data_IF_471287789426
#
_entry.id   IF_471287789426
#
_cell.length_a   1.000
_cell.length_b   1.000
_cell.length_c   1.000
_cell.angle_alpha   90.00
_cell.angle_beta   90.00
_cell.angle_gamma   90.00
#
_symmetry.space_group_name_H-M   'P 1'
#
loop_
_entity.id
_entity.type
_entity.pdbx_description
1 polymer ?
#
# COMPACT_ATOMS: atom_id res chain seq x y z
N UNK A 1 -59.53 3.80 -23.27
CA UNK A 1 -58.78 2.97 -22.06
C UNK A 1 -57.64 2.06 -22.04
N UNK A 2 -56.44 1.83 -23.25
CA UNK A 2 -55.66 1.69 -23.03
C UNK A 2 -54.45 1.91 -22.96
N UNK A 3 -54.29 3.79 -23.14
CA UNK A 3 -52.89 4.71 -22.78
C UNK A 3 -52.93 5.11 -21.68
N UNK A 4 -53.76 5.29 -20.66
CA UNK A 4 -53.69 5.15 -19.62
C UNK A 4 -53.16 4.27 -18.73
N UNK A 5 -52.96 2.79 -19.10
CA UNK A 5 -52.99 2.25 -18.28
C UNK A 5 -51.22 1.65 -18.78
N UNK A 6 -50.89 1.88 -19.87
CA UNK A 6 -49.41 1.87 -20.17
C UNK A 6 -48.34 2.55 -19.50
N UNK A 7 -49.08 3.80 -19.52
CA UNK A 7 -48.37 5.17 -18.76
C UNK A 7 -48.26 4.85 -16.76
N UNK A 8 -49.29 4.19 -16.66
CA UNK A 8 -49.20 3.79 -15.31
C UNK A 8 -48.51 2.76 -15.01
N UNK A 9 -48.49 1.69 -15.74
CA UNK A 9 -47.49 0.66 -15.84
C UNK A 9 -45.77 0.94 -15.62
N UNK A 10 -45.57 1.61 -17.04
CA UNK A 10 -44.45 2.06 -17.48
C UNK A 10 -44.00 3.23 -15.72
N UNK A 11 -44.60 3.93 -15.66
CA UNK A 11 -44.18 4.81 -14.22
C UNK A 11 -44.15 3.80 -13.04
N UNK A 12 -45.00 2.60 -12.89
CA UNK A 12 -44.79 2.11 -11.49
C UNK A 12 -43.58 0.61 -11.53
N UNK A 13 -42.82 0.18 -13.22
CA UNK A 13 -42.07 -0.68 -13.52
C UNK A 13 -40.73 0.79 -13.09
N UNK A 14 -40.78 1.73 -13.69
CA UNK A 14 -39.52 2.66 -13.46
C UNK A 14 -39.55 3.15 -11.87
N UNK A 15 -40.37 3.15 -11.17
CA UNK A 15 -40.35 3.87 -9.90
C UNK A 15 -39.55 2.65 -8.74
N UNK A 16 -39.82 1.17 -9.52
CA UNK A 16 -39.23 -0.26 -8.70
C UNK A 16 -37.95 -0.28 -9.21
N UNK A 17 -37.40 -0.38 -10.66
CA UNK A 17 -35.95 -0.10 -10.70
C UNK A 17 -35.46 0.66 -10.38
N UNK A 18 -35.96 2.10 -10.20
CA UNK A 18 -35.01 3.22 -9.27
C UNK A 18 -35.02 2.85 -7.93
N UNK A 19 -36.13 2.02 -7.16
CA UNK A 19 -35.56 1.88 -5.95
C UNK A 19 -34.49 0.52 -5.74
N UNK A 20 -34.35 -0.33 -6.65
CA UNK A 20 -33.66 -1.42 -6.91
C UNK A 20 -32.35 -0.74 -6.95
N UNK A 21 -32.33 0.19 -7.48
CA UNK A 21 -30.89 0.70 -8.07
C UNK A 21 -30.55 1.76 -6.57
N UNK A 22 -31.46 2.65 -6.21
CA UNK A 22 -30.94 3.21 -4.53
C UNK A 22 -30.95 1.93 -3.64
N UNK A 23 -31.31 0.72 -3.58
CA UNK A 23 -30.64 -0.19 -2.26
C UNK A 23 -29.46 -0.67 -2.85
N UNK A 24 -29.25 -0.92 -4.14
CA UNK A 24 -27.59 -1.29 -4.48
C UNK A 24 -26.70 -0.01 -4.65
N UNK A 25 -26.86 1.03 -4.87
CA UNK A 25 -25.82 1.84 -4.23
C UNK A 25 -25.64 2.67 -2.55
N UNK A 26 -26.93 2.51 -2.28
CA UNK A 26 -26.37 2.89 -0.41
C UNK A 26 -25.97 1.68 -0.24
N UNK A 27 -26.06 0.43 -0.39
CA UNK A 27 -25.23 -0.85 -0.13
C UNK A 27 -24.18 -0.82 -0.38
N UNK A 28 -24.03 0.12 -1.62
CA UNK A 28 -22.42 -0.30 -2.28
C UNK A 28 -21.61 1.06 -1.51
N UNK A 29 -22.13 2.46 -1.23
CA UNK A 29 -21.57 3.15 -0.54
C UNK A 29 -21.66 3.20 0.77
N UNK A 30 -22.28 2.30 1.66
CA UNK A 30 -21.70 1.52 2.62
C UNK A 30 -20.92 0.66 2.82
N UNK A 31 -20.73 -0.02 1.93
CA UNK A 31 -19.22 -1.41 1.29
C UNK A 31 -18.72 -0.58 1.52
N UNK A 32 -18.21 0.33 0.46
CA UNK A 32 -17.04 1.22 0.29
C UNK A 32 -16.94 2.20 1.34
N UNK A 33 -17.08 2.69 2.06
CA UNK A 33 -17.38 3.15 3.74
C UNK A 33 -16.36 2.10 4.85
N UNK A 34 -16.66 0.88 4.84
CA UNK A 34 -16.11 -0.07 5.36
C UNK A 34 -14.83 -0.59 4.58
N UNK A 35 -14.01 -0.96 5.32
CA UNK A 35 -12.46 -1.66 4.80
C UNK A 35 -12.77 -3.32 4.83
N UNK A 36 -12.93 -3.45 3.60
CA UNK A 36 -12.90 -5.19 3.17
C UNK A 36 -11.75 -5.35 3.06
N UNK A 37 -10.42 -5.26 3.76
CA UNK A 37 -9.44 -5.39 3.83
C UNK A 37 -8.99 -6.65 3.34
N UNK A 38 -9.28 -7.65 3.61
CA UNK A 38 -8.64 -9.26 2.80
C UNK A 38 -9.28 -9.19 1.48
N UNK A 39 -10.25 -9.09 0.86
CA UNK A 39 -10.69 -8.85 -0.56
C UNK A 39 -10.01 -8.11 -1.25
N UNK A 40 -9.57 -6.72 -0.78
CA UNK A 40 -9.25 -5.61 -1.29
C UNK A 40 -7.46 -6.18 -1.10
N UNK A 41 -6.78 -6.54 -0.18
CA UNK A 41 -5.26 -7.23 -0.27
C UNK A 41 -4.56 -8.22 -1.68
N UNK A 42 -6.19 -8.99 -1.33
CA UNK A 42 -5.56 -10.26 -2.27
C UNK A 42 -5.73 -9.77 -3.53
N UNK A 43 -6.27 -8.97 -3.85
CA UNK A 43 -6.63 -7.95 -5.61
C UNK A 43 -5.23 -7.19 -5.42
N UNK A 44 -5.12 -6.33 -4.78
CA UNK A 44 -3.88 -5.37 -4.76
C UNK A 44 -2.29 -6.54 -5.11
N UNK A 45 -2.28 -7.54 -4.16
CA UNK A 45 -1.27 -8.46 -4.39
C UNK A 45 -1.06 -8.71 -5.50
N UNK A 46 -2.06 -9.83 -6.20
CA UNK A 46 -1.82 -9.97 -7.43
C UNK A 46 -1.12 -8.53 -8.39
N UNK A 47 -2.06 -7.46 -8.58
CA UNK A 47 -1.95 -6.64 -9.35
C UNK A 47 -0.34 -6.00 -9.15
N UNK A 48 0.13 -6.16 -7.86
CA UNK A 48 1.56 -5.30 -7.87
C UNK A 48 2.46 -6.37 -7.91
N UNK A 49 2.22 -7.96 -7.91
CA UNK A 49 2.97 -8.98 -7.94
C UNK A 49 3.32 -8.92 -9.42
N UNK A 50 2.76 -8.57 -10.63
CA UNK A 50 2.25 -8.17 -12.15
C UNK A 50 2.93 -6.98 -12.54
N UNK A 51 3.20 -6.29 -11.92
CA UNK A 51 4.32 -4.72 -11.63
C UNK A 51 5.63 -5.16 -12.26
N UNK A 52 5.62 -5.00 -13.59
CA UNK A 52 7.33 -5.67 -13.91
C UNK A 52 7.82 -4.32 -14.43
N UNK A 53 8.03 -3.32 -13.07
CA UNK A 53 9.33 -2.58 -13.35
C UNK A 53 10.73 -2.72 -12.53
N UNK A 54 11.66 -2.35 -12.85
CA UNK A 54 12.89 -2.88 -12.79
C UNK A 54 13.54 -2.18 -11.37
N UNK A 55 14.39 -2.35 -10.87
CA UNK A 55 14.45 -1.77 -9.71
C UNK A 55 15.67 -0.72 -9.86
N UNK A 56 16.03 0.01 -9.46
CA UNK A 56 17.05 1.28 -10.03
C UNK A 56 18.65 0.38 -8.83
N UNK A 57 19.25 0.40 -10.21
CA UNK A 57 20.70 0.13 -9.86
C UNK A 57 21.58 1.52 -8.81
N UNK A 58 21.13 2.40 -8.56
CA UNK A 58 21.93 3.25 -7.76
C UNK A 58 21.88 3.06 -6.44
N UNK A 59 20.98 2.45 -6.07
CA UNK A 59 20.72 1.77 -4.65
C UNK A 59 21.15 0.39 -4.75
N UNK A 60 22.20 0.28 -3.61
CA UNK A 60 23.11 -1.32 -3.00
C UNK A 60 22.58 -0.86 -1.86
N UNK A 61 22.39 -2.43 -1.19
CA UNK A 61 22.00 -3.27 0.17
C UNK A 61 23.44 -3.77 0.43
N UNK A 62 23.79 -2.79 1.80
CA UNK A 62 24.40 -3.40 2.36
C UNK A 62 24.50 -4.43 3.45
N UNK A 63 24.18 -5.87 3.34
CA UNK A 63 23.50 -6.52 4.24
C UNK A 63 24.33 -6.84 5.62
N UNK A 64 23.80 -6.92 6.84
CA UNK A 64 24.48 -7.73 7.57
C UNK A 64 23.58 -9.01 7.71
N UNK A 65 24.21 -9.70 6.91
CA UNK A 65 23.97 -11.07 6.54
C UNK A 65 24.65 -12.19 7.42
N UNK A 66 24.36 -13.73 6.52
CA UNK A 66 25.11 -15.01 7.96
C UNK A 66 26.37 -14.85 7.85
N UNK A 67 27.01 -14.24 6.81
CA UNK A 67 28.80 -14.41 6.08
C UNK A 67 29.29 -13.31 7.25
N UNK A 68 28.73 -12.44 6.98
CA UNK A 68 28.92 -11.20 7.98
C UNK A 68 29.24 -11.60 9.94
N UNK A 69 27.97 -12.02 9.58
CA UNK A 69 27.52 -12.56 11.61
C UNK A 69 29.07 -13.56 11.88
N UNK A 70 29.28 -14.65 10.44
CA UNK A 70 30.27 -15.85 11.13
C UNK A 70 32.13 -14.65 10.99
N UNK A 71 32.50 -13.67 10.36
CA UNK A 71 33.48 -13.49 9.91
C UNK A 71 33.34 -12.42 10.91
N UNK A 72 33.10 -11.18 11.87
CA UNK A 72 32.94 -10.01 12.66
C UNK A 72 32.30 -10.69 13.92
N UNK A 73 31.48 -12.06 13.52
CA UNK A 73 30.97 -12.07 15.36
C UNK A 73 29.92 -11.64 15.70
N UNK A 74 29.06 -11.74 16.59
CA UNK A 74 27.79 -12.02 17.05
C UNK A 74 27.18 -10.41 17.52
N UNK A 75 26.31 -10.21 16.65
CA UNK A 75 25.48 -9.04 16.65
C UNK A 75 24.63 -9.13 18.06
N UNK A 76 25.00 -7.61 18.82
CA UNK A 76 25.19 -6.29 17.50
C UNK A 76 26.52 -5.98 18.17
N UNK A 77 27.27 -5.98 16.82
CA UNK A 77 28.37 -5.20 16.48
C UNK A 77 28.97 -4.05 17.46
N UNK A 78 30.14 -3.78 17.74
CA UNK A 78 30.46 -2.52 18.35
C UNK A 78 30.40 -1.42 17.47
N UNK A 79 30.18 -0.11 17.85
CA UNK A 79 30.13 1.03 17.06
C UNK A 79 31.51 1.31 16.48
N UNK A 80 32.86 1.03 16.89
CA UNK A 80 33.53 0.65 15.80
C UNK A 80 33.65 0.12 14.41
N UNK A 81 33.16 -1.18 14.73
CA UNK A 81 33.01 -1.75 13.20
C UNK A 81 32.08 -0.75 12.48
N UNK A 82 30.91 -0.15 12.86
CA UNK A 82 29.90 0.75 12.06
C UNK A 82 30.97 1.94 11.88
N UNK A 83 31.34 2.59 12.83
CA UNK A 83 32.62 3.89 11.84
C UNK A 83 33.83 3.39 11.01
N UNK A 84 33.84 2.47 10.78
CA UNK A 84 34.95 1.41 9.98
C UNK A 84 34.53 1.53 8.41
N UNK A 85 33.02 0.62 8.54
CA UNK A 85 32.04 0.58 7.76
C UNK A 85 31.64 2.45 7.03
N UNK A 86 31.61 3.38 7.53
CA UNK A 86 31.37 4.51 7.61
C UNK A 86 32.22 5.10 6.90
N UNK A 87 33.65 5.27 7.28
CA UNK A 87 34.79 5.78 6.89
C UNK A 87 35.43 5.10 5.23
N UNK A 88 35.09 3.37 5.47
CA UNK A 88 35.74 2.85 4.17
C UNK A 88 34.55 3.59 3.36
N UNK A 89 33.28 3.51 3.03
CA UNK A 89 31.79 4.09 1.98
C UNK A 89 32.29 5.51 1.81
N UNK A 90 32.72 5.93 2.60
CA UNK A 90 33.12 7.56 2.35
C UNK A 90 34.29 7.27 1.34
N UNK A 91 35.51 6.78 1.60
CA UNK A 91 36.37 6.30 0.99
C UNK A 91 36.22 6.15 -0.36
N UNK A 92 35.43 5.11 -0.89
CA UNK A 92 34.95 4.39 -2.18
C UNK A 92 34.15 5.69 -2.67
N UNK A 93 33.60 6.73 -2.00
CA UNK A 93 33.38 7.98 -2.96
C UNK A 93 30.90 7.76 -3.11
N UNK A 94 30.78 6.94 -1.69
CA UNK A 94 29.12 6.43 -2.02
C UNK A 94 28.51 8.01 -2.06
N UNK A 95 27.26 7.95 -2.58
CA UNK A 95 26.11 9.42 -2.64
C UNK A 95 25.71 9.30 -1.17
N UNK A 96 25.14 8.61 -0.80
CA UNK A 96 24.24 8.77 0.49
C UNK A 96 24.66 7.56 1.19
N UNK A 97 24.45 7.00 2.46
CA UNK A 97 24.04 6.31 3.14
C UNK A 97 23.19 6.34 4.55
N UNK A 98 22.21 5.18 4.06
CA UNK A 98 21.00 5.21 5.29
C UNK A 98 21.49 4.05 6.10
N UNK A 99 21.91 4.41 7.36
CA UNK A 99 21.60 3.04 8.44
C UNK A 99 20.49 2.13 9.38
N UNK A 100 19.86 1.14 8.52
CA UNK A 100 18.65 0.54 9.16
C UNK A 100 19.03 -0.42 10.34
N UNK A 101 20.26 0.83 11.52
CA UNK A 101 20.32 0.33 12.68
C UNK A 101 19.78 1.44 13.55
N UNK A 102 19.39 0.72 14.84
CA UNK A 102 19.70 1.86 16.07
C UNK A 102 20.09 1.82 16.82
N UNK A 103 20.63 2.83 17.09
CA UNK A 103 21.76 3.69 18.50
C UNK A 103 21.23 4.20 19.38
N UNK A 104 20.67 3.40 20.06
CA UNK A 104 19.66 4.25 21.26
C UNK A 104 20.45 4.24 22.69
N UNK A 105 21.33 3.18 23.03
CA UNK A 105 21.75 3.03 24.33
C UNK A 105 23.67 3.58 23.94
N UNK A 106 24.09 3.80 24.73
CA UNK A 106 25.64 3.87 24.82
C UNK A 106 26.33 2.53 25.03
N UNK A 107 27.42 2.86 24.38
CA UNK A 107 28.52 1.47 24.44
C UNK A 107 29.29 2.10 25.31
N UNK A 108 29.33 0.71 26.40
CA UNK A 108 30.99 1.51 27.56
C UNK A 108 30.81 2.45 28.32
N UNK A 109 31.57 3.20 28.00
CA UNK A 109 32.14 4.74 28.48
C UNK A 109 31.92 5.81 27.23
N UNK A 110 31.38 5.38 26.00
CA UNK A 110 30.71 6.07 25.19
C UNK A 110 31.72 6.45 24.13
N UNK A 111 33.14 6.17 24.25
CA UNK A 111 34.09 6.66 23.27
C UNK A 111 34.28 5.70 22.03
N UNK A 112 33.42 4.49 21.65
CA UNK A 112 32.62 4.00 20.37
C UNK A 112 31.65 4.88 19.77
N UNK A 113 31.00 5.46 20.47
CA UNK A 113 29.56 6.12 20.07
C UNK A 113 30.34 7.28 19.50
N UNK A 114 31.37 8.05 20.11
CA UNK A 114 31.76 9.28 19.55
C UNK A 114 32.94 8.89 18.22
N UNK A 115 33.20 8.02 18.36
CA UNK A 115 33.88 7.08 17.05
C UNK A 115 33.27 7.09 15.89
N UNK A 116 32.14 6.50 15.99
CA UNK A 116 30.89 6.40 15.01
C UNK A 116 30.28 8.47 14.48
N UNK A 117 30.14 8.57 15.93
CA UNK A 117 29.55 10.32 15.00
C UNK A 117 30.67 11.01 14.24
N UNK A 118 32.13 10.63 14.82
CA UNK A 118 32.87 11.79 14.28
C UNK A 118 33.22 10.60 12.57
N UNK A 119 33.25 9.74 12.66
CA UNK A 119 33.05 9.15 11.33
C UNK A 119 31.65 9.34 10.17
N UNK A 120 30.58 9.51 10.84
CA UNK A 120 29.48 10.45 10.45
C UNK A 120 29.45 11.89 9.92
N UNK A 121 30.27 12.45 10.91
CA UNK A 121 30.73 14.42 10.62
C UNK A 121 31.46 14.09 9.18
N UNK A 122 32.33 12.99 9.48
CA UNK A 122 33.56 13.62 8.21
C UNK A 122 33.00 12.79 6.64
N UNK A 123 31.56 12.27 6.95
CA UNK A 123 31.03 11.66 5.42
C UNK A 123 30.06 12.66 5.28
N UNK A 124 29.64 13.10 5.94
CA UNK A 124 28.45 14.03 5.82
C UNK A 124 27.36 13.57 5.21
N UNK A 125 26.88 12.70 5.08
CA UNK A 125 25.87 11.95 4.41
C UNK A 125 24.93 10.29 4.79
N UNK A 126 25.34 10.76 6.08
CA UNK A 126 25.21 9.44 6.88
C UNK A 126 23.66 9.66 7.63
N UNK A 127 22.75 8.61 7.73
CA UNK A 127 21.30 9.13 7.83
C UNK A 127 20.88 7.76 8.89
N UNK A 128 20.62 8.22 10.20
CA UNK A 128 19.65 7.58 11.38
C UNK A 128 18.60 7.31 11.28
N UNK A 129 18.28 5.72 11.41
CA UNK A 129 17.17 6.05 12.58
C UNK A 129 16.72 6.33 14.03
N UNK A 130 15.15 6.66 13.98
CA UNK A 130 14.85 7.13 15.42
C UNK A 130 13.76 5.68 15.97
N UNK A 131 13.58 5.57 17.32
CA UNK A 131 12.78 4.69 17.39
C UNK A 131 11.51 5.11 18.02
N UNK A 132 10.44 4.44 17.99
CA UNK A 132 9.02 4.54 19.09
C UNK A 132 9.42 3.64 20.05
N UNK A 133 9.24 3.97 21.11
CA UNK A 133 8.50 3.16 21.93
C UNK A 133 7.24 2.14 22.16
N UNK A 134 7.00 1.21 22.20
CA UNK A 134 5.75 0.52 22.28
C UNK A 134 4.79 1.23 23.76
N UNK A 135 4.23 1.70 23.35
CA UNK A 135 2.58 2.48 24.30
C UNK A 135 2.86 1.47 25.72
N UNK A 136 3.49 1.40 26.94
CA UNK A 136 3.66 1.06 27.99
C UNK A 136 2.42 0.88 28.66
N UNK A 137 1.18 1.36 28.48
CA UNK A 137 0.12 1.52 29.09
C UNK A 137 -1.27 2.00 27.92
N UNK A 138 -2.24 1.60 27.47
CA UNK A 138 -3.44 2.01 26.42
C UNK A 138 -3.72 3.13 26.96
N UNK A 139 -3.29 4.26 26.50
CA UNK A 139 -3.46 5.68 26.31
C UNK A 139 -2.75 6.82 27.02
N UNK A 140 -1.02 5.92 27.05
CA UNK A 140 -0.29 6.72 27.68
C UNK A 140 0.62 7.52 26.60
N UNK A 141 0.82 8.37 25.89
CA UNK A 141 1.53 9.11 25.40
C UNK A 141 3.14 8.30 24.71
N UNK A 142 2.90 7.80 23.52
CA UNK A 142 4.13 7.18 22.85
C UNK A 142 5.53 8.06 23.23
N UNK A 143 6.36 7.46 23.40
CA UNK A 143 7.45 8.13 23.55
C UNK A 143 8.73 7.92 22.24
N UNK A 144 9.19 8.99 22.15
CA UNK A 144 10.20 8.85 20.73
C UNK A 144 11.70 8.52 21.44
N UNK A 145 12.63 7.82 21.07
CA UNK A 145 13.86 7.64 20.81
C UNK A 145 14.90 8.20 19.90
N UNK A 146 15.86 9.11 20.12
CA UNK A 146 16.40 9.74 18.86
C UNK A 146 17.38 8.35 19.14
N UNK A 147 18.77 8.90 18.40
CA UNK A 147 19.85 8.12 18.26
C UNK A 147 20.45 9.04 19.63
N UNK A 148 21.75 8.20 19.98
CA UNK A 148 22.72 9.22 21.16
C UNK A 148 22.99 10.41 20.38
N UNK A 149 23.13 11.73 21.39
CA UNK A 149 23.37 12.34 21.00
C UNK A 149 24.73 12.69 20.20
N UNK A 150 25.54 12.15 20.42
CA UNK A 150 27.04 12.24 19.54
C UNK A 150 26.92 11.67 18.47
N UNK A 151 25.97 11.00 17.78
CA UNK A 151 25.07 10.31 16.50
C UNK A 151 24.87 11.23 15.89
N UNK A 152 23.45 11.29 16.93
CA UNK A 152 22.21 12.34 16.55
C UNK A 152 22.85 13.49 15.40
N UNK A 153 23.55 14.37 16.45
CA UNK A 153 24.32 15.43 16.25
C UNK A 153 25.15 15.49 14.57
N UNK A 154 25.61 14.34 14.34
CA UNK A 154 26.61 14.14 13.58
C UNK A 154 25.80 13.43 12.15
N UNK A 155 24.85 12.81 12.07
CA UNK A 155 23.89 12.64 11.25
C UNK A 155 23.61 13.20 10.70
N UNK A 156 23.59 13.33 9.00
CA UNK A 156 23.13 13.81 7.91
C UNK A 156 21.64 14.24 8.16
N UNK A 157 20.92 13.39 9.03
CA UNK A 157 19.20 13.20 8.88
C UNK A 157 19.10 12.22 9.69
N UNK A 158 17.84 12.54 10.30
CA UNK A 158 17.20 11.58 11.20
C UNK A 158 15.80 11.71 10.71
N UNK A 159 15.25 9.89 11.00
CA UNK A 159 13.90 9.45 10.53
C UNK A 159 13.43 8.40 11.43
N UNK A 160 12.12 8.46 11.48
CA UNK A 160 11.68 6.86 11.70
C UNK A 160 11.28 5.47 10.54
N UNK A 161 11.58 4.70 10.97
CA UNK A 161 11.33 3.25 10.27
C UNK A 161 10.54 2.50 9.89
N UNK A 162 9.50 3.13 10.97
CA UNK A 162 8.06 2.27 11.06
C UNK A 162 7.43 1.90 9.97
N UNK A 163 6.83 0.71 9.99
CA UNK A 163 6.24 0.24 8.48
C UNK A 163 5.14 -0.38 9.58
N UNK A 164 3.49 -0.68 8.07
CA UNK A 164 2.15 -0.66 9.07
C UNK A 164 1.73 -2.34 8.05
N UNK A 165 1.67 -3.07 9.42
CA UNK A 165 1.44 -4.33 8.84
C UNK A 165 -0.28 -4.24 8.94
N UNK A 166 -0.61 -4.76 7.83
CA UNK A 166 -2.17 -5.20 7.72
C UNK A 166 -2.56 -5.89 8.47
N UNK A 167 -4.49 -6.77 8.61
CA UNK A 167 -4.49 -7.15 9.40
C UNK A 167 -4.00 -8.63 9.23
N UNK A 168 -3.61 -9.03 8.35
CA UNK A 168 -3.36 -10.02 7.60
C UNK A 168 -1.91 -10.32 7.93
N UNK A 169 -1.23 -9.73 8.67
CA UNK A 169 -0.07 -9.41 9.36
C UNK A 169 0.68 -9.20 7.76
N UNK A 170 0.75 -8.77 6.86
CA UNK A 170 1.63 -8.46 5.60
C UNK A 170 1.94 -6.61 5.35
N UNK A 171 3.07 -5.96 5.37
CA UNK A 171 3.24 -4.80 5.29
C UNK A 171 3.07 -4.55 3.29
N UNK A 172 2.10 -3.67 3.89
CA UNK A 172 1.91 -2.88 1.96
C UNK A 172 2.31 -1.48 2.18
N UNK A 173 2.02 -0.98 3.13
CA UNK A 173 1.76 0.58 3.39
C UNK A 173 2.77 0.86 4.68
N UNK A 174 2.94 2.28 4.66
CA UNK A 174 3.79 3.02 5.76
C UNK A 174 3.31 4.48 5.47
N UNK A 175 3.39 5.61 6.92
CA UNK A 175 3.48 6.77 6.41
C UNK A 175 4.26 7.30 6.69
N UNK A 176 5.00 8.57 5.75
CA UNK A 176 5.71 9.30 5.70
C UNK A 176 6.11 10.28 6.79
N UNK A 177 5.03 10.29 7.72
CA UNK A 177 4.87 10.98 8.79
C UNK A 177 4.75 10.64 9.75
N UNK A 178 5.20 10.59 11.47
CA UNK A 178 4.85 10.16 12.22
C UNK A 178 5.56 11.05 13.20
N UNK A 179 4.75 11.36 14.62
CA UNK A 179 4.81 12.01 16.13
C UNK A 179 3.74 12.64 16.74
N UNK A 180 4.26 13.20 17.50
CA UNK A 180 3.61 13.96 18.83
C UNK A 180 3.47 15.39 17.71
N UNK A 181 2.33 15.99 18.45
CA UNK A 181 1.89 17.34 17.57
C UNK A 181 2.86 18.29 17.31
N UNK A 182 4.12 18.60 18.26
CA UNK A 182 5.01 19.55 18.33
C UNK A 182 6.24 19.00 18.03
N UNK A 183 6.32 17.45 17.74
CA UNK A 183 7.26 16.54 16.90
C UNK A 183 7.50 15.53 15.96
N UNK A 184 6.61 15.98 14.87
CA UNK A 184 6.50 15.52 13.76
C UNK A 184 7.67 14.72 12.99
N UNK A 185 7.95 14.10 12.91
CA UNK A 185 9.43 13.38 12.30
C UNK A 185 9.07 12.45 11.01
N UNK A 186 10.36 12.77 9.71
CA UNK A 186 9.52 12.17 8.39
C UNK A 186 10.20 10.80 8.98
N UNK A 187 9.76 10.03 7.80
CA UNK A 187 10.49 8.46 7.90
C UNK A 187 11.64 8.69 6.94
N UNK A 188 12.71 7.69 7.77
CA UNK A 188 14.08 8.17 7.69
C UNK A 188 14.74 8.07 5.68
N UNK A 189 13.62 7.14 4.87
CA UNK A 189 13.52 7.03 3.66
C UNK A 189 13.37 8.37 2.70
N UNK A 190 12.54 8.88 3.46
CA UNK A 190 11.74 10.38 2.91
C UNK A 190 12.80 11.50 3.28
N UNK A 191 13.37 11.61 4.28
CA UNK A 191 14.39 12.60 4.65
C UNK A 191 16.38 12.47 4.00
N UNK A 192 16.30 11.03 3.33
CA UNK A 192 17.15 10.82 3.03
C UNK A 192 16.80 11.40 1.59
N UNK A 193 15.69 10.90 0.85
CA UNK A 193 15.26 11.43 -0.83
C UNK A 193 14.80 13.00 -0.69
N UNK A 194 14.68 13.88 0.09
CA UNK A 194 14.23 15.32 0.27
C UNK A 194 15.96 15.68 -0.17
N UNK A 195 16.58 15.26 0.76
CA UNK A 195 18.27 15.51 0.59
C UNK A 195 18.97 15.23 -0.98
N UNK A 196 18.48 14.24 -0.98
CA UNK A 196 18.79 14.23 -2.69
C UNK A 196 18.40 14.81 -3.68
N UNK A 197 17.06 15.05 -3.42
CA UNK A 197 16.80 16.35 -4.28
C UNK A 197 17.09 17.89 -4.17
N UNK A 198 17.24 18.10 -2.92
CA UNK A 198 18.13 18.76 -2.82
C UNK A 198 19.57 19.50 -3.06
N UNK A 199 20.18 17.88 -3.37
CA UNK A 199 21.57 18.03 -4.15
C UNK A 199 21.45 17.96 -5.71
N UNK A 200 20.00 17.83 -6.02
CA UNK A 200 19.63 17.92 -8.24
C UNK A 200 20.16 16.18 -7.96
N UNK A 201 19.66 15.50 -7.13
CA UNK A 201 19.86 13.99 -7.30
C UNK A 201 18.86 13.39 -7.79
N UNK A 202 17.88 13.51 -7.48
CA UNK A 202 16.03 13.14 -7.64
C UNK A 202 15.57 14.37 -8.16
N UNK A 203 14.79 13.97 -8.98
CA UNK A 203 13.35 14.89 -8.97
C UNK A 203 12.66 15.14 -7.79
N UNK A 204 12.86 16.38 -7.86
CA UNK A 204 11.76 16.67 -6.41
C UNK A 204 10.34 16.23 -6.70
N UNK A 205 9.19 15.96 -5.66
CA UNK A 205 7.70 15.75 -5.57
C UNK A 205 7.25 16.07 -4.60
N UNK A 206 6.09 16.87 -4.38
CA UNK A 206 5.36 16.64 -2.76
C UNK A 206 5.43 15.41 -2.53
N UNK A 207 5.42 15.82 -0.65
CA UNK A 207 5.21 14.89 0.10
C UNK A 207 3.40 13.88 -0.40
N UNK A 208 3.81 12.64 -0.84
CA UNK A 208 2.72 12.07 -1.34
C UNK A 208 1.24 11.65 -0.47
N UNK A 209 0.33 11.55 -0.21
CA UNK A 209 -0.61 10.89 0.98
C UNK A 209 -0.99 12.41 0.94
N UNK A 210 -2.45 11.90 2.58
CA UNK A 210 -2.50 12.65 2.61
C UNK A 210 -2.48 13.52 3.91
N UNK A 211 -2.31 15.04 3.97
CA UNK A 211 -2.20 15.24 5.56
C UNK A 211 -3.40 15.19 6.31
N UNK A 212 -3.32 14.52 7.23
CA UNK A 212 -4.16 14.35 8.30
C UNK A 212 -4.22 15.71 9.16
N UNK A 213 -5.53 16.79 8.67
CA UNK A 213 -5.46 17.45 9.78
C UNK A 213 -6.12 16.87 11.21
N UNK A 214 -4.85 17.04 12.25
CA UNK A 214 -5.55 16.54 13.27
C UNK A 214 -6.06 17.73 14.34
N UNK A 215 -7.34 17.59 14.37
CA UNK A 215 -8.29 18.49 15.22
C UNK A 215 -8.73 18.64 16.50
N UNK A 216 -7.10 17.41 17.31
CA UNK A 216 -7.60 17.41 18.96
C UNK A 216 -6.11 17.67 19.41
N UNK A 217 -6.68 18.74 20.73
CA UNK A 217 -5.69 18.97 21.52
C UNK A 217 -5.52 18.11 22.84
N UNK A 218 -4.92 16.64 22.39
CA UNK A 218 -4.78 15.62 23.05
C UNK A 218 -3.39 14.78 22.40
N UNK A 219 -2.14 15.01 23.12
CA UNK A 219 -1.49 14.25 23.04
C UNK A 219 -1.31 12.94 22.47
N UNK A 220 -1.76 12.76 21.37
CA UNK A 220 -2.01 11.29 20.09
C UNK A 220 -0.98 11.67 19.65
N UNK A 221 -0.44 10.15 18.74
CA UNK A 221 0.58 9.69 17.80
C UNK A 221 -0.61 10.12 16.72
N UNK A 222 0.13 10.90 15.45
CA UNK A 222 -0.12 11.53 14.37
C UNK A 222 0.36 10.64 13.40
N UNK A 223 -0.05 10.66 12.47
CA UNK A 223 0.44 9.59 11.37
C UNK A 223 0.01 10.33 10.21
N UNK A 224 0.88 10.91 9.16
CA UNK A 224 0.61 11.32 8.39
C UNK A 224 0.88 10.90 6.80
N UNK A 225 0.42 11.49 5.56
CA UNK A 225 1.01 10.60 4.61
C UNK A 225 1.29 9.32 4.39
N UNK A 226 0.09 8.89 4.62
CA UNK A 226 -0.21 6.92 4.09
C UNK A 226 0.05 7.28 2.90
N UNK A 227 1.34 5.89 2.58
CA UNK A 227 1.60 5.46 0.86
C UNK A 227 1.59 4.00 1.12
N UNK A 228 1.31 3.66 -0.30
CA UNK A 228 1.52 2.36 -0.38
C UNK A 228 3.17 1.99 -1.02
N UNK A 229 3.78 1.15 -0.81
CA UNK A 229 4.98 0.40 -1.03
C UNK A 229 4.63 0.27 -2.87
N UNK A 230 5.45 0.19 -3.56
CA UNK A 230 5.13 -0.37 -4.88
C UNK A 230 6.40 -1.37 -5.08
N UNK A 231 6.01 -2.46 -4.34
CA UNK A 231 7.70 -3.45 -4.78
C UNK A 231 7.62 -3.67 -6.25
N UNK A 232 9.28 -3.79 -6.21
CA UNK A 232 9.70 -3.75 -7.73
C UNK A 232 9.93 -5.31 -7.92
N UNK A 233 9.83 -6.21 -6.77
CA UNK A 233 10.27 -7.65 -6.92
C UNK A 233 10.10 -8.78 -5.87
N UNK A 234 10.35 -10.04 -5.54
CA UNK A 234 10.46 -10.93 -4.68
C UNK A 234 11.40 -10.16 -3.86
N UNK A 235 11.50 -11.02 -2.84
CA UNK A 235 12.72 -10.53 -2.01
C UNK A 235 13.75 -10.88 -2.57
N UNK A 236 15.00 -10.00 -2.07
CA UNK A 236 16.24 -10.12 -2.82
C UNK A 236 16.64 -9.46 -4.43
N UNK A 237 15.69 -8.58 -5.07
CA UNK A 237 15.38 -7.91 -6.11
C UNK A 237 16.91 -7.10 -5.80
N UNK A 238 17.05 -6.30 -5.01
CA UNK A 238 17.85 -5.34 -5.23
C UNK A 238 19.29 -5.86 -5.39
N UNK A 239 20.02 -4.92 -5.91
CA UNK A 239 21.38 -5.47 -5.64
C UNK A 239 22.40 -5.67 -4.20
N UNK A 240 23.16 -6.44 -3.46
CA UNK A 240 23.42 -6.71 -2.26
C UNK A 240 24.96 -6.82 -2.31
N UNK A 241 25.66 -6.45 -1.56
CA UNK A 241 26.69 -6.92 -0.62
C UNK A 241 26.62 -7.52 0.58
N UNK A 242 27.77 -8.21 1.11
CA UNK A 242 28.04 -8.45 2.78
C UNK A 242 28.67 -7.13 2.94
N UNK A 243 28.22 -6.97 4.51
CA UNK A 243 28.85 -5.63 5.42
C UNK A 243 30.28 -6.08 5.37
N UNK A 244 30.48 -7.79 5.47
CA UNK A 244 31.83 -8.12 6.08
C UNK A 244 33.06 -7.53 4.21
N UNK A 245 32.34 -8.00 3.66
CA UNK A 245 33.18 -7.88 2.44
C UNK A 245 33.34 -6.08 1.73
N UNK A 246 32.84 -5.27 2.27
CA UNK A 246 32.66 -4.30 2.40
C UNK A 246 34.06 -3.51 3.26
N UNK A 247 33.72 -4.07 4.46
CA UNK A 247 34.48 -3.42 5.21
C UNK A 247 36.01 -3.91 5.56
N UNK A 248 35.84 -5.07 4.84
CA UNK A 248 37.25 -6.05 4.63
C UNK A 248 38.17 -5.47 3.39
N UNK A 249 37.13 -4.07 2.57
CA UNK A 249 37.92 -3.75 1.19
C UNK A 249 37.39 -4.91 -0.05
N UNK A 250 36.87 -6.13 -0.07
CA UNK A 250 36.79 -7.28 -0.96
C UNK A 250 35.84 -6.26 -2.14
N UNK A 251 34.83 -5.58 -1.89
CA UNK A 251 34.18 -5.48 -2.97
C UNK A 251 34.62 -3.92 -3.71
N UNK A 252 34.99 -3.83 -4.89
CA UNK A 252 35.88 -2.94 -5.84
C UNK A 252 34.96 -1.49 -5.73
N UNK A 253 36.02 -0.32 -5.07
CA UNK A 253 34.90 0.98 -5.07
C UNK A 253 34.48 1.03 -6.32
N UNK A 254 34.24 0.86 -7.39
CA UNK A 254 33.58 1.04 -8.64
C UNK A 254 32.50 0.79 -8.38
N UNK A 255 31.77 -0.36 -7.88
CA UNK A 255 30.85 -0.78 -7.26
C UNK A 255 29.79 -0.12 -5.96
N UNK A 256 30.79 0.63 -5.45
CA UNK A 256 30.34 1.28 -4.37
C UNK A 256 29.99 3.07 -5.00
N UNK A 257 30.95 3.31 -5.73
CA UNK A 257 30.73 4.78 -6.18
C UNK A 257 29.52 5.12 -6.53
N UNK A 258 29.09 6.86 -5.64
CA UNK A 258 28.00 7.28 -6.59
C UNK A 258 26.68 6.29 -6.09
N UNK A 259 26.94 5.38 -5.46
CA UNK A 259 25.55 4.44 -5.31
C UNK A 259 24.96 5.01 -3.78
N UNK A 260 24.08 4.87 -3.46
CA UNK A 260 22.78 5.08 -2.47
C UNK A 260 22.86 4.06 -1.57
N UNK A 261 23.71 3.91 -0.73
CA UNK A 261 23.64 2.48 0.20
C UNK A 261 22.77 2.66 1.62
N UNK A 262 22.09 1.46 1.46
CA UNK A 262 21.33 1.12 2.52
C UNK A 262 22.25 -0.01 3.45
N UNK A 263 22.29 0.18 4.86
CA UNK A 263 22.57 -0.79 5.85
C UNK A 263 21.72 -1.03 6.54
N UNK A 264 21.61 -2.20 6.56
CA UNK A 264 20.75 -3.14 7.39
C UNK A 264 20.88 -4.94 7.25
N UNK A 265 19.85 -5.34 8.48
CA UNK A 265 19.88 -6.53 8.49
C UNK A 265 19.43 -7.71 7.70
N UNK A 266 19.94 -8.44 6.98
CA UNK A 266 18.97 -9.30 6.09
C UNK A 266 19.22 -11.15 6.52
N UNK A 267 20.42 -11.13 7.70
CA UNK A 267 20.40 -12.57 8.11
C UNK A 267 18.77 -12.83 8.97
N UNK A 268 18.44 -14.32 8.72
CA UNK A 268 17.30 -14.81 9.18
C UNK A 268 16.91 -14.54 11.07
N UNK A 269 18.37 -14.47 11.47
CA UNK A 269 18.17 -15.47 12.81
C UNK A 269 18.47 -13.44 13.45
N UNK A 270 18.38 -12.12 12.54
CA UNK A 270 18.15 -10.50 13.28
C UNK A 270 16.37 -10.09 13.64
N UNK A 271 15.58 -11.40 13.60
CA UNK A 271 14.21 -10.90 13.46
C UNK A 271 13.57 -9.42 13.11
N UNK A 272 14.39 -8.74 11.30
CA UNK A 272 13.83 -7.37 10.85
C UNK A 272 13.16 -7.85 9.37
N UNK A 273 12.15 -8.88 9.75
CA UNK A 273 11.58 -9.55 8.33
C UNK A 273 10.02 -9.26 8.29
N UNK A 274 9.36 -8.87 7.61
CA UNK A 274 8.09 -8.85 7.15
C UNK A 274 7.34 -9.08 6.37
N UNK A 275 5.86 -10.30 5.95
CA UNK A 275 5.66 -10.55 5.11
C UNK A 275 5.23 -9.29 4.07
N UNK A 276 5.19 -9.50 2.58
CA UNK A 276 5.07 -8.41 2.30
C UNK A 276 4.03 -8.83 0.33
N UNK A 277 3.34 -8.30 -0.18
CA UNK A 277 2.54 -8.86 -1.29
C UNK A 277 3.24 -10.00 -2.20
N UNK A 278 4.42 -9.10 -2.69
CA UNK A 278 5.47 -10.23 -3.39
C UNK A 278 6.57 -11.19 -2.65
N UNK A 279 6.11 -11.27 -1.31
CA UNK A 279 6.79 -12.46 -1.04
C UNK A 279 6.76 -14.16 -1.43
N UNK A 280 5.93 -14.43 -2.17
CA UNK A 280 5.16 -15.71 -2.63
C UNK A 280 5.98 -16.62 -2.11
N UNK A 281 6.59 -17.71 -2.68
CA UNK A 281 6.73 -18.83 -1.40
C UNK A 281 8.34 -18.70 -0.75
N UNK A 282 8.93 -17.06 -1.02
CA UNK A 282 10.26 -16.92 -0.64
C UNK A 282 9.95 -16.55 1.09
N UNK A 283 8.62 -16.36 1.42
CA UNK A 283 8.66 -16.04 2.59
C UNK A 283 8.32 -14.30 3.22
N UNK A 284 9.40 -14.45 3.62
CA UNK A 284 9.78 -13.05 4.29
C UNK A 284 10.66 -11.82 3.40
N UNK A 285 10.63 -10.41 3.73
CA UNK A 285 11.44 -9.15 3.05
C UNK A 285 11.94 -8.81 4.02
N UNK A 286 13.62 -8.59 4.03
CA UNK A 286 14.07 -8.01 5.13
C UNK A 286 13.73 -5.95 5.39
N UNK A 287 13.40 -5.78 6.11
CA UNK A 287 13.28 -4.25 6.79
C UNK A 287 13.74 -2.77 5.64
N UNK A 288 15.54 -3.42 5.27
CA UNK A 288 15.77 -2.68 4.50
C UNK A 288 15.78 -2.65 3.33
N UNK A 289 15.27 -3.85 3.19
CA UNK A 289 14.63 -4.18 1.51
C UNK A 289 13.57 -3.69 1.16
N UNK A 290 12.52 -3.35 1.89
CA UNK A 290 11.38 -2.56 2.02
C UNK A 290 11.62 -1.22 2.01
N UNK A 291 12.35 -0.39 2.94
CA UNK A 291 13.27 0.70 2.46
C UNK A 291 13.71 1.00 1.22
N UNK A 292 14.33 0.48 0.90
CA UNK A 292 14.96 0.38 -0.85
C UNK A 292 14.10 0.43 -1.99
N UNK A 293 12.48 -0.72 -1.51
CA UNK A 293 11.62 -0.39 -2.71
C UNK A 293 10.53 1.59 -1.87
N UNK A 294 10.77 1.63 -1.49
CA UNK A 294 10.19 3.01 -0.81
C UNK A 294 11.06 3.98 -1.89
N UNK A 295 12.57 3.72 -1.38
CA UNK A 295 13.18 4.78 -2.32
C UNK A 295 13.39 4.88 -3.54
N UNK A 296 13.44 3.87 -4.18
CA UNK A 296 13.21 3.64 -5.40
C UNK A 296 12.42 4.05 -6.10
N UNK A 297 10.79 3.97 -5.15
CA UNK A 297 9.25 4.47 -5.65
C UNK A 297 9.25 5.92 -5.67
N UNK A 298 10.31 6.51 -4.39
CA UNK A 298 10.44 8.09 -4.43
C UNK A 298 11.30 8.53 -5.31
N UNK A 299 12.24 7.69 -5.85
CA UNK A 299 13.51 8.53 -7.31
C UNK A 299 12.78 8.45 -8.19
N UNK A 300 11.85 7.04 -8.53
CA UNK A 300 10.90 7.14 -9.98
C UNK A 300 9.95 7.97 -10.05
N UNK A 301 9.37 9.03 -9.13
CA UNK A 301 8.31 9.52 -9.14
C UNK A 301 6.55 8.81 -8.94
N UNK A 302 6.91 7.44 -8.82
CA UNK A 302 5.74 6.55 -8.55
C UNK A 302 5.79 5.96 -7.25
N UNK A 303 4.83 6.69 -6.93
CA UNK A 303 3.97 6.38 -4.82
C UNK A 303 2.79 5.76 -5.15
N UNK A 304 2.30 5.08 -4.78
CA UNK A 304 0.84 4.45 -4.23
C UNK A 304 0.14 5.29 -3.47
N UNK A 305 -0.92 6.13 -3.68
CA UNK A 305 -1.87 6.49 -3.15
C UNK A 305 -3.07 5.89 -2.54
N UNK A 306 -4.03 6.44 -1.38
CA UNK A 306 -5.19 6.09 -1.23
C UNK A 306 -5.79 7.09 -1.48
N UNK A 307 -7.26 6.59 -2.31
CA UNK A 307 -8.28 7.27 -2.60
C UNK A 307 -8.85 8.02 -0.96
N UNK A 308 -9.15 9.10 -0.95
CA UNK A 308 -9.83 9.71 0.25
C UNK A 308 -11.30 9.05 -0.09
N UNK A 309 -11.97 9.14 1.43
CA UNK A 309 -12.79 8.36 1.46
C UNK A 309 -14.22 8.73 0.50
N UNK A 310 -14.72 9.92 0.52
CA UNK A 310 -15.74 10.33 -0.25
C UNK A 310 -15.59 10.06 -2.17
N UNK A 311 -14.39 9.94 -1.90
CA UNK A 311 -13.76 9.95 -3.44
C UNK A 311 -13.88 8.05 -3.70
N UNK A 312 -13.82 7.60 -3.27
CA UNK A 312 -14.04 6.53 -2.84
C UNK A 312 -15.34 5.46 -3.08
N UNK A 313 -16.26 6.57 -2.36
CA UNK A 313 -17.53 5.82 -2.25
C UNK A 313 -17.94 6.00 -3.90
N UNK A 314 -17.90 7.45 -4.07
CA UNK A 314 -18.52 7.67 -5.62
C UNK A 314 -17.88 6.97 -6.10
N UNK A 315 -16.70 6.71 -6.45
CA UNK A 315 -15.73 6.02 -7.46
C UNK A 315 -16.54 4.69 -7.53
N UNK A 316 -16.87 3.56 -6.56
CA UNK A 316 -17.32 2.36 -6.58
C UNK A 316 -18.65 2.67 -6.50
N UNK A 317 -19.26 3.39 -6.81
CA UNK A 317 -21.13 3.46 -7.53
C UNK A 317 -21.01 3.70 -9.05
N UNK A 318 -20.00 4.08 -8.90
CA UNK A 318 -20.28 4.07 -10.74
C UNK A 318 -20.24 2.70 -11.70
N UNK A 319 -19.56 1.72 -11.81
CA UNK A 319 -19.83 0.45 -12.07
C UNK A 319 -21.24 -0.10 -12.22
N UNK A 320 -21.95 0.42 -11.37
CA UNK A 320 -23.51 -0.05 -10.78
C UNK A 320 -24.02 0.54 -11.58
N UNK A 321 -24.09 1.98 -11.13
CA UNK A 321 -24.67 2.89 -12.21
C UNK A 321 -24.51 2.73 -13.62
N UNK A 322 -23.49 2.06 -14.61
CA UNK A 322 -23.22 2.16 -15.48
C UNK A 322 -24.01 0.52 -16.11
N UNK A 323 -24.17 -0.17 -15.21
CA UNK A 323 -25.00 -1.42 -15.17
C UNK A 323 -26.19 -1.43 -15.49
N UNK A 324 -26.77 -0.61 -14.60
CA UNK A 324 -27.95 0.04 -14.45
C UNK A 324 -28.57 0.50 -16.18
N UNK A 325 -27.57 1.37 -16.31
CA UNK A 325 -28.09 2.03 -17.80
C UNK A 325 -28.39 0.68 -18.83
N UNK A 326 -26.85 0.01 -19.29
CA UNK A 326 -26.50 -0.24 -19.71
C UNK A 326 -27.66 -1.49 -19.98
N UNK A 327 -28.31 -1.92 -18.59
CA UNK A 327 -29.61 -2.83 -19.13
C UNK A 327 -30.78 -2.63 -18.84
N UNK A 328 -30.64 -1.06 -19.17
CA UNK A 328 -31.88 -0.37 -19.36
C UNK A 328 -31.75 -0.34 -20.97
N UNK A 329 -31.20 -0.02 -21.65
CA UNK A 329 -30.93 -0.11 -23.29
C UNK A 329 -30.69 -1.11 -23.87
N UNK A 330 -30.44 -2.11 -22.87
CA UNK A 330 -29.59 -3.78 -23.32
C UNK A 330 -31.32 -4.68 -23.65
N UNK A 331 -31.21 -5.74 -24.46
CA UNK A 331 -31.76 -6.83 -24.77
C UNK A 331 -31.74 -7.66 -23.46
N UNK A 332 -33.37 -8.61 -22.81
CA UNK A 332 -32.64 -9.08 -21.35
C UNK A 332 -32.11 -10.25 -21.69
N UNK A 333 -31.61 -10.75 -22.77
CA UNK A 333 -30.78 -12.06 -23.51
C UNK A 333 -29.30 -11.99 -23.32
N UNK A 334 -28.71 -10.51 -22.47
CA UNK A 334 -27.05 -9.79 -22.84
C UNK A 334 -26.95 -9.53 -21.12
N UNK A 335 -27.92 -9.69 -20.53
CA UNK A 335 -27.68 -9.33 -19.09
C UNK A 335 -26.22 -9.95 -18.27
N UNK A 336 -26.28 -11.64 -18.33
CA UNK A 336 -25.33 -12.33 -18.14
C UNK A 336 -23.54 -11.28 -18.66
N UNK A 337 -23.97 -11.26 -20.09
CA UNK A 337 -22.64 -10.98 -20.87
C UNK A 337 -22.35 -9.36 -20.29
N UNK A 338 -23.57 -8.59 -20.05
CA UNK A 338 -23.38 -7.11 -19.58
C UNK A 338 -22.70 -6.93 -18.35
N UNK A 339 -22.79 -7.97 -17.26
CA UNK A 339 -21.91 -7.85 -15.90
C UNK A 339 -21.25 -8.63 -15.65
N UNK A 340 -20.60 -9.47 -16.72
CA UNK A 340 -19.27 -10.01 -16.87
C UNK A 340 -18.06 -9.22 -17.73
N UNK A 341 -18.59 -8.21 -18.43
CA UNK A 341 -17.82 -6.63 -18.98
C UNK A 341 -17.84 -6.08 -18.04
N UNK A 342 -18.91 -5.61 -17.06
CA UNK A 342 -18.58 -4.44 -16.15
C UNK A 342 -17.38 -5.30 -14.79
N UNK A 343 -17.94 -6.31 -14.23
CA UNK A 343 -16.84 -6.85 -14.21
C UNK A 343 -15.23 -6.91 -14.45
N UNK A 344 -15.12 -7.42 -15.59
CA UNK A 344 -13.87 -6.84 -17.00
C UNK A 344 -13.40 -5.49 -16.44
N UNK A 345 -14.32 -4.87 -17.08
CA UNK A 345 -14.08 -3.08 -16.94
C UNK A 345 -13.98 -2.87 -15.66
N UNK A 346 -14.26 -2.55 -14.39
CA UNK A 346 -13.97 -2.20 -13.00
C UNK A 346 -12.80 -3.02 -12.39
N UNK A 347 -12.70 -4.22 -13.22
CA UNK A 347 -10.97 -4.63 -12.69
C UNK A 347 -9.79 -4.16 -13.85
N UNK A 348 -10.28 -3.78 -15.24
CA UNK A 348 -9.22 -3.11 -15.92
C UNK A 348 -9.04 -1.68 -14.87
N UNK A 349 -9.98 -0.81 -14.39
CA UNK A 349 -10.11 0.09 -14.19
C UNK A 349 -9.24 0.28 -12.99
N UNK A 350 -9.25 -0.43 -11.83
CA UNK A 350 -8.95 -0.80 -10.96
C UNK A 350 -7.32 -1.27 -11.42
N UNK A 351 -6.55 -1.84 -12.38
CA UNK A 351 -5.41 -2.01 -12.53
C UNK A 351 -4.97 -0.90 -13.14
N UNK A 352 -5.56 -0.03 -14.34
CA UNK A 352 -5.01 1.24 -14.52
C UNK A 352 -4.74 2.26 -13.45
N UNK A 353 -6.00 2.73 -12.33
CA UNK A 353 -5.62 3.45 -11.73
C UNK A 353 -4.24 3.13 -10.69
N UNK A 354 -4.26 1.79 -10.85
CA UNK A 354 -3.08 1.17 -9.93
C UNK A 354 -1.92 2.04 -10.66
N UNK A 355 -1.83 1.45 -12.11
CA UNK A 355 -0.79 1.86 -12.51
C UNK A 355 -0.18 3.31 -12.60
N UNK A 356 -1.26 4.41 -12.26
CA UNK A 356 -1.24 5.56 -12.26
C UNK A 356 -0.64 5.96 -10.53
N UNK A 357 -0.70 5.01 -9.75
CA UNK A 357 0.14 5.56 -8.25
C UNK A 357 -1.21 5.71 -7.78
N UNK A 358 -2.58 5.63 -8.11
CA UNK A 358 -3.81 5.06 -7.25
C UNK A 358 -4.38 3.99 -7.05
N UNK A 359 -4.69 3.51 -5.85
CA UNK A 359 -5.27 2.65 -4.91
C UNK A 359 -6.97 2.75 -4.79
N UNK A 360 -7.56 2.43 -5.94
CA UNK A 360 -8.56 1.94 -5.79
C UNK A 360 -9.90 0.61 -5.16
N UNK A 361 -9.92 0.20 -4.19
CA UNK A 361 -10.36 -0.79 -3.59
C UNK A 361 -11.29 -1.44 -4.36
N UNK A 362 -11.49 -2.41 -5.09
CA UNK A 362 -12.42 -2.65 -6.45
C UNK A 362 -13.47 -3.57 -4.97
N UNK A 363 -13.31 -4.33 -4.45
CA UNK A 363 -14.45 -5.34 -3.68
C UNK A 363 -15.85 -4.49 -3.51
N UNK A 364 -16.05 -3.39 -3.04
CA UNK A 364 -17.19 -2.34 -2.73
C UNK A 364 -18.31 -2.60 -4.28
N UNK A 365 -17.44 -1.71 -5.38
CA UNK A 365 -17.89 -2.08 -6.20
C UNK A 365 -18.59 -3.30 -7.24
N UNK A 366 -17.64 -4.57 -7.12
CA UNK A 366 -17.98 -6.12 -7.33
C UNK A 366 -18.74 -6.24 -7.10
N UNK A 367 -19.38 -6.12 -4.80
CA UNK A 367 -19.86 -6.66 -4.70
C UNK A 367 -21.66 -5.94 -4.60
N UNK A 368 -21.39 -4.79 -5.10
CA UNK A 368 -22.72 -3.68 -5.54
C UNK A 368 -22.94 -4.48 -6.82
N UNK A 369 -21.89 -4.60 -7.92
CA UNK A 369 -22.36 -5.20 -9.02
C UNK A 369 -23.45 -6.94 -8.84
N UNK A 370 -22.89 -7.25 -8.04
CA UNK A 370 -23.40 -8.47 -7.90
C UNK A 370 -25.12 -8.58 -7.39
N UNK A 371 -24.90 -7.55 -6.31
CA UNK A 371 -25.86 -7.15 -5.41
C UNK A 371 -27.49 -6.99 -6.79
N UNK A 372 -26.52 -5.64 -7.53
CA UNK A 372 -27.98 -5.20 -8.09
C UNK A 372 -28.13 -6.26 -9.27
N UNK A 373 -27.29 -7.38 -9.96
CA UNK A 373 -27.48 -8.13 -10.52
C UNK A 373 -28.55 -9.07 -9.95
N UNK A 374 -28.29 -9.00 -8.79
CA UNK A 374 -29.25 -10.75 -8.04
C UNK A 374 -30.61 -9.89 -8.06
N UNK A 375 -30.50 -8.31 -7.70
CA UNK A 375 -31.84 -7.81 -7.38
C UNK A 375 -32.68 -7.21 -8.87
N UNK A 376 -31.65 -7.24 -10.05
CA UNK A 376 -32.52 -6.96 -11.34
C UNK A 376 -33.07 -8.46 -11.78
N UNK A 377 -32.31 -10.33 -11.56
CA UNK A 377 -32.96 -11.03 -11.91
C UNK A 377 -33.77 -11.65 -11.53
N UNK A 378 -33.85 -11.37 -9.81
CA UNK A 378 -35.10 -11.76 -8.83
C UNK A 378 -36.36 -10.92 -9.67
N UNK A 379 -35.76 -9.58 -9.64
CA UNK A 379 -37.28 -8.85 -10.12
C UNK A 379 -37.75 -9.18 -11.69
N UNK A 380 -36.63 -9.31 -12.78
CA UNK A 380 -37.26 -9.61 -13.96
C UNK A 380 -38.05 -11.06 -13.75
N UNK A 381 -37.30 -12.03 -13.08
CA UNK A 381 -38.29 -13.39 -12.54
C UNK A 381 -39.57 -12.84 -12.19
N UNK A 382 -39.95 -12.52 -10.83
CA UNK A 382 -41.21 -12.35 -10.80
C UNK A 382 -42.19 -11.57 -11.62
N UNK A 383 -41.41 -10.78 -12.69
CA UNK A 383 -42.78 -10.09 -13.68
C UNK A 383 -42.81 -11.26 -14.62
N UNK A 384 -41.99 -12.08 -15.29
CA UNK A 384 -42.52 -13.01 -16.20
C UNK A 384 -43.06 -14.00 -15.30
N UNK A 385 -43.17 -14.42 -14.21
CA UNK A 385 -43.84 -15.59 -13.38
C UNK A 385 -45.76 -15.01 -13.09
N UNK A 386 -45.67 -13.80 -12.48
CA UNK A 386 -46.92 -13.12 -12.70
C UNK A 386 -47.58 -12.67 -14.02
N UNK A 387 -46.84 -12.54 -15.17
CA UNK A 387 -47.60 -12.24 -16.64
C UNK A 387 -47.99 -14.00 -17.24
N UNK A 388 -47.15 -15.08 -16.78
CA UNK A 388 -47.68 -16.84 -17.29
C UNK A 388 -49.00 -17.21 -15.95
N UNK A 389 -49.03 -16.36 -14.88
CA UNK A 389 -50.28 -16.80 -13.89
C UNK A 389 -51.02 -16.41 -14.84
N UNK A 390 -51.24 -14.42 -14.81
CA UNK A 390 -52.12 -14.29 -15.49
C UNK A 390 -52.71 -14.30 -16.65
N UNK A 391 -51.72 -14.71 -17.73
CA UNK A 391 -52.21 -15.49 -18.44
C UNK A 391 -52.87 -16.95 -18.47
N UNK A 392 -52.21 -17.60 -17.77
CA UNK A 392 -53.23 -18.96 -17.50
C UNK A 392 -54.65 -18.66 -16.62
N UNK A 393 -54.38 -18.05 -15.79
CA UNK A 393 -56.33 -17.29 -15.52
C UNK A 393 -56.92 -17.07 -16.34
N UNK A 394 -56.90 -16.22 -17.20
CA UNK A 394 -57.38 -16.04 -18.80
C UNK A 394 -57.82 -16.75 -19.54
N UNK A 395 -56.81 -18.14 -19.46
CA UNK A 395 -57.23 -19.27 -20.65
C UNK A 395 -58.30 -20.25 -19.79
N UNK A 396 -57.71 -20.09 -18.42
CA UNK A 396 -58.81 -21.33 -17.66
C UNK A 396 -60.37 -20.26 -17.40
N UNK A 397 -60.37 -19.43 -17.61
CA UNK A 397 -61.56 -18.25 -17.49
C UNK A 397 -62.42 -18.50 -18.94
N UNK A 398 -62.01 -19.11 -20.05
CA UNK A 398 -62.69 -19.17 -21.37
C UNK A 398 -63.51 -20.14 -21.08
N UNK A 399 -64.77 -20.03 -21.35
CA UNK A 399 -65.73 -21.71 -21.17
C UNK A 399 -65.77 -22.16 -22.29
N UNK A 400 -65.39 -21.83 -23.49
CA UNK A 400 -65.42 -22.86 -24.50
C UNK A 400 -64.15 -23.59 -25.91
N UNK A 401 -63.82 -24.25 -24.92
CA UNK A 401 -62.60 -25.10 -25.73
C UNK A 401 -62.59 -26.79 -25.39
N UNK A 402 -63.22 -27.11 -25.19
CA UNK A 402 -63.43 -28.76 -25.49
C UNK A 402 -64.49 -28.90 -26.60
N UNK A 403 -63.65 -29.45 -27.55
CA UNK A 403 -64.52 -29.95 -29.09
C UNK A 403 -65.65 -31.18 -28.17
N UNK A 404 -66.91 -31.31 -28.31
CA UNK A 404 -67.90 -32.26 -27.84
C UNK A 404 -67.24 -33.29 -28.94
N UNK A 405 -67.06 -34.44 -28.46
CA UNK A 405 -66.76 -35.76 -28.77
C UNK A 405 -68.13 -36.04 -29.45
N UNK A 406 -68.24 -35.98 -30.37
CA UNK A 406 -69.66 -36.77 -31.07
C UNK A 406 -69.30 -38.05 -31.36
#
# INVERSE_FOLDING_TARGET
MSILTSEALFRRLFFQWGLLLLIALAATGWLASRDFVQLNASVYDRLIAWSDKPVNDDILIVAVDDRSLREIGRWPWSRLVHAALVDRLREAGVQAVMMDILFLEAEGDGKADRRLGDAMARAGNVYVPLARAPMATPGAPPVVYPPLPDIADNAAGIGHINVEADLDGKVRRLYLCEGVIDQVVPHLTWALFDALVGQGLAAGMAMPGEEIQSIHNTPSWHRDHLVRVPFRGPPGAFPRVSYSSVLLGEVPDELLRGRIVLVGATASGLGDRYAVPVSGRMGTMAGVEIQANLLNALMDGYVITELDKATRILLSMVPVLALMIALLVSRMRYVHALMALMVALTMAACALALRLGIWWPPAASLMGLVLFYLLWQWRSQSVILRWFSTEIESLSSEPNMVPEAG
#
